data_IF_018298430494
#
_entry.id   IF_018298430494
#
_cell.length_a   1.000
_cell.length_b   1.000
_cell.length_c   1.000
_cell.angle_alpha   90.00
_cell.angle_beta   90.00
_cell.angle_gamma   90.00
#
_symmetry.space_group_name_H-M   'P 1'
#
loop_
_entity.id
_entity.type
_entity.pdbx_description
1 polymer ?
#
# COMPACT_ATOMS: atom_id res chain seq x y z
N UNK A 1 -20.23 -10.52 -17.69
CA UNK A 1 -18.79 -9.88 -18.22
C UNK A 1 -18.08 -9.55 -16.65
N UNK A 2 -17.09 -9.86 -16.46
CA UNK A 2 -16.73 -9.61 -15.35
C UNK A 2 -15.55 -8.15 -15.43
N UNK A 3 -15.72 -7.02 -15.08
CA UNK A 3 -14.66 -5.91 -15.54
C UNK A 3 -12.92 -6.19 -14.60
N UNK A 4 -12.33 -6.39 -15.54
CA UNK A 4 -10.78 -6.26 -14.79
C UNK A 4 -10.77 -5.13 -13.52
N UNK A 5 -9.95 -5.96 -12.82
CA UNK A 5 -10.03 -4.97 -11.54
C UNK A 5 -8.83 -3.69 -12.36
N UNK A 6 -9.00 -2.67 -12.22
CA UNK A 6 -7.90 -1.73 -13.39
C UNK A 6 -6.63 -1.85 -11.95
N UNK A 7 -7.59 -1.46 -10.64
CA UNK A 7 -6.57 -1.47 -9.79
C UNK A 7 -6.84 -2.88 -8.55
N UNK A 8 -6.19 -2.58 -7.55
CA UNK A 8 -6.41 -3.53 -6.24
C UNK A 8 -7.80 -2.61 -5.28
N UNK A 9 -8.08 -1.75 -5.57
CA UNK A 9 -8.80 -0.83 -5.24
C UNK A 9 -10.44 -1.48 -4.59
N UNK A 10 -10.75 -2.32 -5.92
CA UNK A 10 -12.27 -3.49 -5.57
C UNK A 10 -12.29 -3.59 -3.91
N UNK A 11 -11.16 -4.31 -3.77
CA UNK A 11 -11.17 -4.72 -2.37
C UNK A 11 -11.61 -3.77 -0.92
N UNK A 12 -11.83 -2.56 -0.94
CA UNK A 12 -11.71 -1.73 -0.74
C UNK A 12 -12.99 -0.89 -0.64
N UNK A 13 -14.02 -1.33 -1.91
CA UNK A 13 -15.68 -0.40 -1.56
C UNK A 13 -16.20 -0.95 -0.38
N UNK A 14 -16.94 -0.20 0.65
CA UNK A 14 -18.10 -0.30 1.51
C UNK A 14 -17.76 0.48 3.12
N UNK A 15 -18.48 0.61 3.89
CA UNK A 15 -18.79 1.22 5.03
C UNK A 15 -18.50 2.81 5.48
N UNK A 16 -17.82 3.20 4.39
CA UNK A 16 -17.85 5.10 4.18
C UNK A 16 -16.84 5.39 5.19
N UNK A 17 -16.79 6.59 4.73
CA UNK A 17 -15.20 7.48 5.51
C UNK A 17 -15.02 7.66 6.69
N UNK A 18 -16.00 7.70 7.44
CA UNK A 18 -15.63 7.73 8.82
C UNK A 18 -14.85 6.76 9.41
N UNK A 19 -15.45 5.51 9.15
CA UNK A 19 -14.96 3.98 9.50
C UNK A 19 -13.40 4.17 9.45
N UNK A 20 -13.23 4.09 7.89
CA UNK A 20 -11.43 4.21 7.80
C UNK A 20 -10.65 5.52 7.95
N UNK A 21 -11.55 6.65 8.17
CA UNK A 21 -10.40 7.64 8.75
C UNK A 21 -10.32 7.49 10.72
N UNK A 22 -11.17 6.72 11.37
CA UNK A 22 -10.96 6.78 12.52
C UNK A 22 -9.99 5.44 12.85
N UNK A 23 -10.27 4.24 11.98
CA UNK A 23 -9.08 3.34 11.63
C UNK A 23 -7.49 3.78 11.76
N UNK A 24 -7.16 4.72 10.73
CA UNK A 24 -6.47 5.22 10.65
C UNK A 24 -5.49 6.06 11.50
N UNK A 25 -6.45 7.01 12.43
CA UNK A 25 -6.16 7.49 13.58
C UNK A 25 -5.91 6.45 14.94
N UNK A 26 -5.92 5.40 14.93
CA UNK A 26 -5.80 4.42 15.45
C UNK A 26 -6.99 3.99 16.46
N UNK A 27 -8.02 4.02 16.38
CA UNK A 27 -9.48 3.49 17.12
C UNK A 27 -9.79 2.38 16.24
N UNK A 28 -9.93 1.29 17.30
CA UNK A 28 -10.69 0.29 16.78
C UNK A 28 -12.48 0.15 16.30
N UNK A 29 -12.57 1.09 15.47
CA UNK A 29 -14.47 0.68 15.35
C UNK A 29 -15.16 -0.79 14.65
N UNK A 30 -15.95 -1.29 15.17
CA UNK A 30 -16.86 -2.32 14.86
C UNK A 30 -17.86 -1.69 14.34
N UNK A 31 -18.38 -2.31 13.11
CA UNK A 31 -19.64 -2.12 12.24
C UNK A 31 -20.44 -3.04 12.90
N UNK A 32 -21.56 -2.77 12.78
CA UNK A 32 -22.80 -3.79 13.27
C UNK A 32 -23.76 -3.27 12.48
N UNK A 33 -24.12 -4.31 12.09
CA UNK A 33 -25.79 -4.24 11.15
C UNK A 33 -27.00 -4.19 12.30
N UNK A 34 -27.40 -2.84 11.99
CA UNK A 34 -28.88 -2.48 12.54
C UNK A 34 -30.04 -2.45 11.98
N UNK A 35 -31.04 -1.63 12.50
CA UNK A 35 -32.06 -1.89 11.65
C UNK A 35 -32.37 -0.73 10.43
N UNK A 36 -31.92 0.23 10.95
CA UNK A 36 -31.71 1.58 10.29
C UNK A 36 -30.19 1.38 9.79
N UNK A 37 -29.33 0.87 9.29
CA UNK A 37 -28.29 0.27 8.63
C UNK A 37 -27.00 0.20 9.08
N UNK A 38 -26.05 0.45 9.21
CA UNK A 38 -24.36 0.45 9.47
C UNK A 38 -24.41 0.97 10.82
N UNK A 39 -24.10 0.94 12.04
CA UNK A 39 -23.46 1.41 12.94
C UNK A 39 -22.20 1.76 13.85
N UNK A 40 -21.53 2.51 13.50
CA UNK A 40 -20.01 2.50 14.28
C UNK A 40 -19.73 2.28 15.61
N UNK A 41 -19.81 1.22 16.15
CA UNK A 41 -19.29 1.19 18.06
C UNK A 41 -17.52 1.09 17.86
N UNK A 42 -17.14 2.01 18.92
CA UNK A 42 -15.39 1.86 19.37
C UNK A 42 -15.76 0.21 20.29
N UNK A 43 -14.65 -0.77 19.82
CA UNK A 43 -14.31 -1.39 20.77
C UNK A 43 -13.43 -0.82 21.55
N UNK A 44 -13.93 -1.48 23.48
CA UNK A 44 -12.74 -1.25 24.34
C UNK A 44 -11.84 -1.82 24.25
N UNK A 45 -10.84 -1.30 25.31
CA UNK A 45 -9.61 -2.41 24.95
C UNK A 45 -9.61 -3.80 25.52
N UNK A 46 -10.73 -4.15 26.39
CA UNK A 46 -10.60 -5.60 26.90
C UNK A 46 -11.63 -6.47 25.71
N UNK A 47 -11.93 -5.46 24.61
CA UNK A 47 -13.04 -6.27 24.28
C UNK A 47 -11.80 -6.53 22.54
N UNK A 48 -11.01 -5.66 22.03
CA UNK A 48 -9.48 -5.96 21.99
C UNK A 48 -8.89 -7.72 21.46
N UNK A 49 -8.93 -8.12 22.24
CA UNK A 49 -8.39 -8.87 22.91
C UNK A 49 -8.36 -10.60 22.65
N UNK A 50 -9.77 -10.75 22.07
CA UNK A 50 -10.40 -12.11 21.96
C UNK A 50 -10.28 -12.23 20.38
N UNK A 51 -9.40 -12.86 20.47
CA UNK A 51 -8.30 -13.19 18.70
C UNK A 51 -8.74 -14.14 18.41
N UNK A 52 -10.13 -15.05 18.49
CA UNK A 52 -10.79 -16.58 18.08
C UNK A 52 -11.77 -16.09 16.85
N UNK A 53 -11.24 -15.64 15.57
CA UNK A 53 -11.77 -16.17 14.55
C UNK A 53 -10.87 -16.55 13.22
N UNK A 54 -10.40 -17.55 13.03
CA UNK A 54 -9.28 -17.51 11.66
C UNK A 54 -9.88 -17.30 10.84
N UNK A 55 -9.13 -16.15 10.32
CA UNK A 55 -9.44 -15.21 9.45
C UNK A 55 -9.04 -15.79 7.51
N UNK A 56 -9.80 -16.06 6.85
CA UNK A 56 -8.98 -16.57 5.37
C UNK A 56 -7.75 -15.92 4.72
N UNK A 57 -6.84 -16.64 4.38
CA UNK A 57 -5.68 -15.75 3.91
C UNK A 57 -5.48 -14.74 3.10
N UNK A 58 -6.56 -14.46 2.36
CA UNK A 58 -6.75 -13.31 1.48
C UNK A 58 -7.86 -12.19 2.68
N UNK A 59 -7.94 -11.85 3.34
CA UNK A 59 -8.65 -11.48 4.23
C UNK A 59 -7.80 -10.20 5.24
N UNK A 60 -6.70 -11.02 5.37
CA UNK A 60 -5.38 -10.17 5.95
C UNK A 60 -4.46 -9.76 4.83
N UNK A 61 -4.60 -10.00 3.69
CA UNK A 61 -4.00 -9.15 2.62
C UNK A 61 -5.10 -7.56 2.32
N UNK A 62 -6.02 -7.78 2.67
CA UNK A 62 -6.70 -6.28 2.61
C UNK A 62 -6.57 -5.60 4.02
N UNK A 63 -5.75 -6.11 5.49
CA UNK A 63 -5.45 -5.48 6.46
C UNK A 63 -4.72 -4.62 6.51
N UNK A 64 -3.58 -5.41 5.69
CA UNK A 64 -2.04 -4.96 5.95
C UNK A 64 -0.93 -4.60 4.53
N UNK A 65 -2.04 -4.03 3.98
CA UNK A 65 -1.56 -3.90 2.68
C UNK A 65 -0.53 -4.61 1.60
N UNK A 66 -0.70 -6.02 1.85
CA UNK A 66 0.62 -7.05 1.67
C UNK A 66 1.74 -6.93 2.11
N UNK A 67 1.67 -6.66 3.22
CA UNK A 67 2.70 -6.69 4.12
C UNK A 67 3.26 -8.28 4.23
N UNK A 68 4.55 -8.46 4.25
CA UNK A 68 4.88 -9.59 5.03
C UNK A 68 5.03 -9.51 6.45
N UNK A 69 4.63 -10.30 7.56
CA UNK A 69 5.16 -10.24 9.14
C UNK A 69 4.75 -8.23 9.55
N UNK A 70 3.69 -8.43 9.54
CA UNK A 70 3.20 -6.40 9.12
C UNK A 70 3.48 -6.53 10.72
N UNK A 71 4.13 -5.47 10.93
CA UNK A 71 3.86 -4.23 12.08
C UNK A 71 3.75 -3.24 12.22
N UNK A 72 2.41 -3.59 13.30
CA UNK A 72 1.58 -2.15 13.63
C UNK A 72 2.23 -1.51 14.00
N UNK A 73 2.05 0.11 13.77
CA UNK A 73 3.07 1.02 14.48
C UNK A 73 2.43 2.23 14.18
N UNK A 74 2.82 3.52 14.57
CA UNK A 74 2.47 4.97 14.35
C UNK A 74 3.17 5.48 12.98
N UNK A 75 3.28 5.98 11.98
CA UNK A 75 4.08 6.83 11.36
C UNK A 75 4.20 8.24 11.57
N UNK A 76 6.20 8.26 11.90
CA UNK A 76 6.58 9.22 11.93
C UNK A 76 6.23 10.77 11.12
N UNK A 77 6.23 12.10 11.85
CA UNK A 77 5.82 12.88 10.95
C UNK A 77 7.36 13.04 10.42
N UNK A 78 7.43 13.45 8.97
CA UNK A 78 8.24 13.49 8.48
C UNK A 78 7.85 13.93 6.63
N UNK A 79 9.29 13.66 6.10
CA UNK A 79 8.89 13.18 4.56
C UNK A 79 8.34 11.82 3.68
N UNK A 80 8.18 11.63 3.33
CA UNK A 80 7.39 10.44 2.56
C UNK A 80 7.12 10.09 1.40
N UNK A 81 8.12 9.17 0.59
CA UNK A 81 7.69 9.24 -1.03
C UNK A 81 7.06 7.85 -1.59
N UNK A 82 6.11 7.98 -2.46
CA UNK A 82 5.51 7.02 -2.99
C UNK A 82 5.47 6.86 -5.00
N UNK A 83 5.58 5.92 -5.46
CA UNK A 83 5.29 5.82 -6.67
C UNK A 83 3.93 5.47 -7.66
N UNK A 84 3.42 6.20 -8.18
CA UNK A 84 1.91 5.86 -8.54
C UNK A 84 2.41 6.06 -10.22
N UNK A 85 1.29 5.40 -10.84
CA UNK A 85 0.95 4.83 -12.42
C UNK A 85 0.91 6.41 -13.32
N UNK A 86 1.75 6.44 -14.34
CA UNK A 86 2.41 7.66 -15.12
C UNK A 86 0.37 8.09 -15.32
N UNK A 87 -0.58 7.39 -15.41
CA UNK A 87 -1.79 7.71 -16.08
C UNK A 87 -2.58 8.39 -14.88
N UNK A 88 -2.39 7.98 -13.37
CA UNK A 88 -3.39 9.27 -12.50
C UNK A 88 -2.84 10.05 -12.00
N UNK A 89 -4.03 10.97 -11.86
CA UNK A 89 -4.02 12.73 -11.76
C UNK A 89 -3.32 12.74 -10.37
N UNK A 90 -4.30 12.20 -9.34
CA UNK A 90 -4.38 12.19 -8.51
C UNK A 90 -3.17 11.57 -7.15
N UNK A 91 -2.37 12.08 -6.26
CA UNK A 91 -0.99 11.12 -5.82
C UNK A 91 -1.82 11.17 -4.36
N UNK A 92 -3.09 10.23 -4.59
CA UNK A 92 -4.04 9.09 -3.25
C UNK A 92 -3.14 7.99 -2.86
N UNK A 93 -3.59 7.67 -1.96
CA UNK A 93 -3.08 6.26 -1.95
C UNK A 93 -2.32 5.76 0.17
N UNK A 94 -2.46 4.72 0.01
CA UNK A 94 -2.01 4.20 1.45
C UNK A 94 -1.11 3.66 1.18
N UNK A 95 0.41 3.02 0.48
CA UNK A 95 1.74 3.23 0.80
C UNK A 95 2.89 4.47 0.05
N UNK A 96 3.65 4.05 1.24
CA UNK A 96 4.29 4.96 1.29
C UNK A 96 5.51 4.34 1.75
N UNK A 97 6.97 5.16 1.21
CA UNK A 97 8.21 4.82 1.48
C UNK A 97 8.76 5.84 2.64
N UNK A 98 9.46 5.49 3.53
CA UNK A 98 10.47 6.49 4.21
C UNK A 98 12.18 7.15 3.61
N UNK A 99 12.26 8.15 3.34
CA UNK A 99 13.27 8.36 2.91
C UNK A 99 14.61 7.62 2.22
N UNK A 100 15.02 6.94 3.55
CA UNK A 100 16.14 5.91 3.39
C UNK A 100 15.51 4.58 2.43
N UNK A 101 14.70 4.24 2.42
CA UNK A 101 13.92 3.21 1.36
C UNK A 101 13.88 3.65 0.11
N UNK A 102 12.98 5.20 -0.48
CA UNK A 102 13.38 5.90 -1.33
C UNK A 102 14.77 5.88 -2.01
N UNK A 103 15.83 6.39 -1.16
CA UNK A 103 17.12 6.56 -1.52
C UNK A 103 18.17 5.35 -2.34
N UNK A 104 17.56 4.35 -1.25
CA UNK A 104 17.90 2.82 -1.64
C UNK A 104 17.45 2.50 -3.45
N UNK A 105 16.07 2.57 -3.42
CA UNK A 105 15.54 2.35 -4.75
C UNK A 105 16.57 3.39 -6.17
N UNK A 106 16.60 4.54 -5.61
CA UNK A 106 16.97 5.39 -6.34
C UNK A 106 18.95 5.32 -6.78
N UNK A 107 19.28 4.66 -5.79
CA UNK A 107 21.32 4.30 -6.18
C UNK A 107 21.16 3.34 -6.94
N UNK A 108 19.89 2.23 -6.71
CA UNK A 108 19.58 1.08 -7.54
C UNK A 108 19.53 1.60 -9.26
N UNK A 109 18.42 2.20 -8.88
CA UNK A 109 18.02 2.59 -10.39
C UNK A 109 19.82 2.99 -11.54
N UNK A 110 20.35 4.34 -10.62
CA UNK A 110 21.41 4.84 -11.00
C UNK A 110 22.47 3.58 -11.24
N UNK A 111 22.93 2.15 -10.19
CA UNK A 111 23.50 1.43 -10.11
C UNK A 111 23.65 0.69 -11.52
N UNK A 112 22.41 0.73 -11.95
CA UNK A 112 21.97 -0.75 -12.61
C UNK A 112 21.99 0.12 -14.38
N UNK A 113 21.82 1.79 -14.12
CA UNK A 113 21.62 2.38 -15.41
C UNK A 113 20.13 2.21 -16.21
N UNK A 114 19.19 1.70 -15.14
CA UNK A 114 17.68 2.17 -15.32
C UNK A 114 16.55 3.06 -15.21
N UNK A 115 15.81 3.08 -15.54
CA UNK A 115 14.41 4.30 -15.43
C UNK A 115 14.11 4.16 -13.84
N UNK A 116 13.98 5.27 -12.87
CA UNK A 116 13.85 4.60 -11.44
C UNK A 116 12.27 3.81 -11.51
N UNK A 117 11.49 4.05 -12.06
CA UNK A 117 10.19 3.49 -12.70
C UNK A 117 10.44 1.98 -12.72
N UNK A 118 11.51 1.86 -13.47
CA UNK A 118 11.55 0.07 -13.64
C UNK A 118 12.43 -0.37 -12.38
N UNK A 119 12.96 0.37 -11.28
CA UNK A 119 13.86 -0.12 -10.43
C UNK A 119 12.70 0.26 -9.03
N UNK A 120 11.79 0.65 -9.00
CA UNK A 120 10.34 0.55 -8.42
C UNK A 120 9.89 -0.56 -8.03
N UNK A 121 9.07 -0.92 -9.59
CA UNK A 121 8.29 -1.97 -9.84
C UNK A 121 9.23 -3.30 -9.44
N UNK A 122 10.72 -3.42 -9.39
CA UNK A 122 11.54 -4.43 -8.93
C UNK A 122 11.61 -4.66 -7.61
N UNK A 123 11.68 -3.40 -6.98
CA UNK A 123 12.20 -3.55 -5.66
C UNK A 123 10.82 -3.51 -4.57
N UNK A 124 9.62 -2.99 -5.19
CA UNK A 124 8.45 -2.97 -4.40
C UNK A 124 7.83 -3.74 -4.71
N UNK A 125 7.65 -4.88 -5.38
CA UNK A 125 7.00 -6.05 -5.72
C UNK A 125 5.79 -5.59 -6.54
N UNK A 126 6.17 -4.47 -7.49
CA UNK A 126 5.03 -4.07 -8.45
C UNK A 126 4.48 -4.85 -9.30
N UNK A 127 3.58 -5.50 -9.42
CA UNK A 127 3.40 -5.92 -11.34
C UNK A 127 2.84 -5.25 -12.20
N UNK A 128 3.56 -5.31 -13.46
CA UNK A 128 3.11 -4.11 -14.45
C UNK A 128 2.10 -3.84 -14.55
N UNK A 129 0.95 -5.11 -14.20
CA UNK A 129 -0.37 -4.98 -14.47
C UNK A 129 -1.10 -4.20 -13.70
N UNK A 130 -0.50 -3.72 -12.55
CA UNK A 130 -1.04 -2.97 -11.29
C UNK A 130 -0.82 -1.36 -11.76
N UNK A 131 0.71 -1.16 -12.34
CA UNK A 131 0.69 0.03 -12.38
C UNK A 131 2.61 0.28 -13.27
N UNK A 132 2.42 1.27 -13.96
CA UNK A 132 4.13 1.69 -14.36
C UNK A 132 4.87 2.25 -13.05
N UNK A 133 4.42 2.64 -12.12
CA UNK A 133 5.43 3.46 -11.18
C UNK A 133 5.70 4.41 -11.83
N UNK A 134 5.26 4.90 -13.03
CA UNK A 134 5.87 6.20 -13.64
C UNK A 134 6.36 7.62 -13.24
N UNK A 135 5.56 7.58 -12.00
CA UNK A 135 5.40 9.15 -11.31
C UNK A 135 6.22 8.64 -9.83
N UNK A 136 7.01 9.03 -9.57
CA UNK A 136 7.10 9.86 -7.64
C UNK A 136 6.94 10.68 -7.01
N UNK A 137 6.36 10.72 -5.83
CA UNK A 137 5.59 11.92 -5.75
C UNK A 137 6.10 11.79 -3.91
N UNK A 138 7.19 12.57 -3.41
CA UNK A 138 6.76 13.51 -2.31
C UNK A 138 5.96 14.05 -1.59
N UNK A 139 5.57 14.08 -0.30
CA UNK A 139 4.96 14.72 0.75
C UNK A 139 5.21 14.25 2.05
N UNK A 140 4.75 15.58 2.61
CA UNK A 140 5.02 15.38 3.72
C UNK A 140 3.96 15.44 4.82
N UNK A 141 4.56 14.26 5.97
CA UNK A 141 3.01 13.71 7.10
C UNK A 141 3.00 14.72 7.97
N UNK A 142 1.62 15.74 8.31
CA UNK A 142 1.77 16.50 8.75
C UNK A 142 0.75 15.87 10.06
N UNK A 143 -0.11 14.99 10.26
CA UNK A 143 -0.56 14.05 11.34
C UNK A 143 0.04 12.56 11.48
N UNK A 144 0.25 12.34 12.43
CA UNK A 144 0.64 11.01 12.63
C UNK A 144 -0.64 9.72 12.24
N UNK A 145 -0.25 9.00 11.74
CA UNK A 145 -1.20 7.73 10.93
C UNK A 145 -0.72 6.38 11.49
N UNK A 146 -1.70 5.73 12.31
CA UNK A 146 -1.29 4.04 12.27
C UNK A 146 -1.28 3.94 10.78
N UNK A 147 0.02 2.66 10.97
CA UNK A 147 -0.04 2.37 9.75
C UNK A 147 0.66 0.98 9.84
N UNK A 148 1.02 -0.17 8.94
CA UNK A 148 1.65 -1.42 9.08
C UNK A 148 2.83 -0.73 7.93
N UNK A 149 4.00 -1.75 8.77
CA UNK A 149 5.38 -1.15 8.64
C UNK A 149 5.46 -2.96 8.04
N UNK A 150 7.01 -3.19 7.03
CA UNK A 150 7.23 -4.44 6.53
C UNK A 150 7.78 -4.70 5.37
N UNK A 151 7.94 -5.64 4.73
CA UNK A 151 8.43 -5.92 3.32
C UNK A 151 6.93 -6.11 2.51
N UNK A 152 6.87 -5.69 1.56
CA UNK A 152 6.01 -6.29 0.07
C UNK A 152 5.82 -7.93 0.22
N UNK A 153 4.83 -8.88 0.45
CA UNK A 153 4.81 -9.84 -0.46
C UNK A 153 5.06 -10.34 -1.56
N UNK A 154 5.86 -11.18 -1.93
CA UNK A 154 5.63 -11.88 -3.75
C UNK A 154 4.09 -11.66 -3.82
N UNK A 155 3.87 -11.28 -5.43
CA UNK A 155 2.88 -10.31 -5.85
C UNK A 155 2.86 -11.01 -7.41
N UNK A 156 1.75 -11.55 -7.83
CA UNK A 156 1.60 -11.38 -9.55
C UNK A 156 0.70 -10.55 -10.11
N UNK A 157 0.49 -10.38 -11.05
CA UNK A 157 -0.45 -9.42 -11.64
C UNK A 157 -2.06 -9.82 -11.37
N UNK A 158 -2.49 -11.14 -11.42
CA UNK A 158 -3.77 -11.82 -11.43
C UNK A 158 -4.53 -12.03 -10.52
N UNK A 159 -3.23 -13.11 -10.10
CA UNK A 159 -3.90 -14.50 -9.15
C UNK A 159 -2.82 -14.66 -7.78
N UNK A 160 -3.40 -15.00 -7.15
CA UNK A 160 -2.56 -15.41 -6.02
C UNK A 160 -0.92 -15.93 -6.42
N UNK A 161 0.37 -15.44 -5.59
CA UNK A 161 1.04 -16.08 -6.23
C UNK A 161 1.27 -18.10 -5.26
N UNK A 162 0.53 -18.19 -4.48
CA UNK A 162 0.27 -19.69 -3.78
C UNK A 162 -1.00 -20.11 -4.28
N UNK A 163 -1.78 -19.24 -5.40
CA UNK A 163 -2.99 -19.83 -5.60
C UNK A 163 -2.33 -21.43 -6.50
N UNK A 164 -3.04 -23.11 -6.45
CA UNK A 164 -2.39 -23.92 -6.71
C UNK A 164 -3.11 -23.80 -8.37
N UNK A 165 -3.74 -23.33 -8.85
CA UNK A 165 -4.11 -23.16 -10.58
C UNK A 165 -3.44 -21.91 -10.90
N UNK A 166 -2.60 -21.43 -10.53
CA UNK A 166 -1.82 -20.23 -11.31
C UNK A 166 -1.08 -20.88 -11.82
N UNK A 167 -0.63 -20.99 -13.46
CA UNK A 167 0.03 -21.25 -14.98
C UNK A 167 1.16 -20.27 -14.19
N UNK A 168 2.26 -21.16 -14.23
CA UNK A 168 3.63 -20.56 -13.30
C UNK A 168 4.65 -19.42 -15.05
N UNK A 169 3.96 -19.94 -16.33
CA UNK A 169 4.33 -19.36 -17.43
C UNK A 169 4.45 -17.97 -17.73
N UNK A 170 3.17 -18.09 -17.86
CA UNK A 170 2.46 -16.72 -18.20
C UNK A 170 1.81 -15.75 -16.97
N UNK A 171 1.91 -16.67 -15.44
CA UNK A 171 1.72 -15.53 -14.56
C UNK A 171 2.78 -15.97 -13.37
N UNK A 172 4.18 -15.38 -13.85
CA UNK A 172 5.63 -15.10 -12.80
C UNK A 172 5.34 -14.64 -11.38
N UNK A 173 5.75 -15.36 -10.50
CA UNK A 173 5.75 -14.47 -9.51
C UNK A 173 7.31 -13.46 -9.19
N UNK A 174 6.54 -12.09 -8.71
CA UNK A 174 7.01 -11.20 -9.01
C UNK A 174 7.93 -11.19 -7.15
N UNK A 175 9.34 -11.11 -6.83
CA UNK A 175 9.41 -11.02 -5.74
C UNK A 175 10.78 -9.81 -5.46
N UNK A 176 10.59 -9.37 -4.63
CA UNK A 176 11.60 -8.47 -4.08
C UNK A 176 13.34 -9.09 -3.68
N UNK A 177 14.21 -8.20 -4.30
CA UNK A 177 15.81 -8.46 -4.09
C UNK A 177 16.38 -8.82 -2.76
N UNK A 178 16.36 -10.26 -2.48
CA UNK A 178 16.69 -10.96 -1.24
C UNK A 178 17.67 -10.21 -0.86
N UNK A 179 18.68 -9.58 -1.24
CA UNK A 179 19.92 -9.23 -0.36
C UNK A 179 19.27 -7.04 -0.24
N UNK A 180 18.34 -6.89 -0.26
CA UNK A 180 18.08 -5.40 -0.15
C UNK A 180 16.63 -5.05 0.72
N UNK A 181 16.58 -4.74 1.57
CA UNK A 181 15.70 -4.24 2.95
C UNK A 181 14.92 -3.15 2.46
N UNK A 182 13.34 -3.50 1.68
CA UNK A 182 13.26 -2.43 1.46
C UNK A 182 11.56 -2.56 2.39
N UNK A 183 11.01 -1.12 3.42
CA UNK A 183 10.00 -1.90 3.75
C UNK A 183 9.11 -0.50 3.39
N UNK A 184 8.00 -0.84 3.50
CA UNK A 184 6.86 -0.03 2.78
C UNK A 184 6.01 0.75 4.48
N UNK A 185 5.50 1.73 4.00
CA UNK A 185 4.18 1.82 5.08
C UNK A 185 2.70 1.71 4.46
N UNK A 186 2.16 0.96 5.18
CA UNK A 186 0.74 0.73 4.64
C UNK A 186 -0.05 1.25 5.63
N UNK A 187 -0.58 2.34 4.94
CA UNK A 187 -1.92 3.29 6.26
C UNK A 187 -3.27 2.48 5.21
N UNK A 188 -3.97 1.95 6.23
CA UNK A 188 -5.16 1.56 5.90
C UNK A 188 -6.39 2.81 5.72
N UNK A 189 -6.94 2.48 5.59
CA UNK A 189 -7.89 3.57 4.88
C UNK A 189 -8.52 4.21 3.33
N UNK A 190 -9.11 5.10 3.57
CA UNK A 190 -9.49 5.29 2.09
C UNK A 190 -8.80 6.69 1.29
N UNK A 191 -8.03 6.06 -0.17
CA UNK A 191 -7.32 7.00 -0.53
C UNK A 191 -7.17 8.15 -0.85
N UNK A 192 -8.23 9.26 -0.57
CA UNK A 192 -8.74 10.32 -0.72
C UNK A 192 -8.65 11.52 0.41
N UNK A 193 -8.86 10.06 1.16
CA UNK A 193 -9.15 10.83 2.77
C UNK A 193 -7.64 10.72 3.62
N UNK A 194 -6.83 10.08 3.21
CA UNK A 194 -5.22 9.98 3.85
C UNK A 194 -4.81 10.68 2.75
N UNK A 195 -4.70 11.42 1.50
CA UNK A 195 -4.23 12.54 1.42
C UNK A 195 -4.69 13.38 1.75
N UNK A 196 -5.29 13.92 2.61
CA UNK A 196 -5.54 15.32 3.52
C UNK A 196 -4.46 15.30 4.52
N UNK A 197 -3.77 13.98 4.81
CA UNK A 197 -2.94 13.88 5.91
C UNK A 197 -1.81 13.86 5.30
N UNK A 198 -1.55 14.34 4.12
CA UNK A 198 -0.36 14.75 3.51
C UNK A 198 0.14 15.70 2.64
N UNK A 199 0.61 17.07 3.04
CA UNK A 199 1.24 17.83 2.01
C UNK A 199 1.98 17.60 1.10
N UNK A 200 1.26 17.30 -0.25
CA UNK A 200 2.37 17.20 -1.74
C UNK A 200 3.55 18.20 -1.79
N UNK A 201 4.72 17.64 -1.91
CA UNK A 201 5.76 18.87 -1.81
C UNK A 201 6.32 18.91 -3.33
N UNK A 202 6.21 17.62 -3.97
CA UNK A 202 6.92 17.36 -5.84
C UNK A 202 6.55 16.24 -5.93
N UNK A 203 6.24 16.32 -7.13
CA UNK A 203 5.63 15.10 -7.91
C UNK A 203 6.44 15.20 -9.39
N UNK A 204 7.45 13.82 -9.98
CA UNK A 204 8.63 14.11 -11.15
C UNK A 204 7.74 12.65 -11.60
N UNK A 205 8.20 12.81 -13.03
CA UNK A 205 7.76 11.85 -14.23
C UNK A 205 9.45 11.19 -14.17
N UNK A 206 9.30 9.57 -13.59
CA UNK A 206 10.43 8.99 -13.55
C UNK A 206 10.69 7.64 -14.61
N UNK A 207 10.09 7.96 -15.55
CA UNK A 207 9.81 7.31 -16.92
C UNK A 207 11.50 7.07 -17.75
N UNK A 208 12.12 7.91 -17.34
CA UNK A 208 13.18 8.58 -17.63
C UNK A 208 14.77 8.15 -17.16
N UNK A 209 15.77 7.85 -17.66
CA UNK A 209 16.72 7.52 -17.11
C UNK A 209 17.59 9.10 -16.14
N UNK A 210 17.60 8.81 -14.82
CA UNK A 210 18.73 9.75 -14.62
C UNK A 210 17.88 11.05 -13.54
N UNK A 211 16.04 10.79 -14.32
CA UNK A 211 15.47 11.96 -13.52
C UNK A 211 14.40 10.70 -11.91
N UNK A 212 15.15 11.84 -11.09
CA UNK A 212 14.73 11.70 -9.51
C UNK A 212 14.39 12.44 -8.85
N UNK A 213 13.31 12.41 -7.71
CA UNK A 213 13.49 13.58 -6.65
C UNK A 213 14.32 13.84 -5.99
#
# INVERSE_FOLDING_TARGET
MKTRPQDNLHCFHGIGQFYWLTRARGMDPEVRNGRDGYHIRFRTEAEALDRKKVPNPDSFAVQNGGIISPQKTRMPLGFYYRFIGSNRGNPTGNWWLEPEHYFLIRSRARDLGIPLAVAASRCLVIPKEWGDCGRVVRAQLHTRLNAYVGKGKPATGSVSPDNATRDKRTQPVHMAPTHIEIKQWYVPGEPELLARMFKVDKTVNVLEKGVAI
#
